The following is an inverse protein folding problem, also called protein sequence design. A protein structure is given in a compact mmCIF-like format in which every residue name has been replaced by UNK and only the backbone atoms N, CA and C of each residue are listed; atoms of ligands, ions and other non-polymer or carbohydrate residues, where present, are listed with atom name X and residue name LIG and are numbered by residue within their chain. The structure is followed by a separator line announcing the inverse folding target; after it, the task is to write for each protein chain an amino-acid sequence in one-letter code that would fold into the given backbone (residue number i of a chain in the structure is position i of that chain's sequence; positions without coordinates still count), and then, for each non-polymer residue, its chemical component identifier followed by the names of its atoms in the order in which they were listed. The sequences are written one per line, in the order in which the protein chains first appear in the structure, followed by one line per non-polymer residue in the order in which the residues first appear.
data_IF_746086785464
#
_entry.id   IF_746086785464
#
_cell.length_a   1.000
_cell.length_b   1.000
_cell.length_c   1.000
_cell.angle_alpha   90.00
_cell.angle_beta   90.00
_cell.angle_gamma   90.00
#
_symmetry.space_group_name_H-M   'P 1'
#
loop_
_entity.id
_entity.type
_entity.pdbx_description
1 polymer ?
#
# COMPACT_ATOMS: atom_id res chain seq x y z
N UNK A 1 5.80 8.09 -6.01
CA UNK A 1 7.30 7.31 -5.98
C UNK A 1 7.47 6.46 -4.77
N UNK A 2 7.85 5.11 -4.89
CA UNK A 2 7.39 3.98 -3.50
C UNK A 2 8.44 4.78 -2.16
N UNK A 3 9.45 5.46 -2.97
CA UNK A 3 10.34 5.66 -1.77
C UNK A 3 9.74 7.30 -0.84
N UNK A 4 8.62 7.39 -1.36
CA UNK A 4 8.19 8.59 -0.61
C UNK A 4 7.18 8.26 0.01
N UNK A 5 6.10 7.15 -0.19
CA UNK A 5 5.19 6.14 0.40
C UNK A 5 6.17 5.68 1.61
N UNK A 6 6.92 4.85 1.41
CA UNK A 6 7.76 4.57 2.64
C UNK A 6 7.90 5.39 3.98
N UNK A 7 8.40 6.82 3.41
CA UNK A 7 8.57 7.60 4.82
C UNK A 7 7.50 8.04 5.03
N UNK A 8 6.55 7.96 4.07
CA UNK A 8 5.04 8.19 4.77
C UNK A 8 4.63 7.83 6.06
N UNK A 9 4.80 6.16 5.15
CA UNK A 9 4.39 4.81 6.13
C UNK A 9 5.18 4.88 7.54
N UNK A 10 6.67 4.75 7.60
CA UNK A 10 7.81 5.65 8.59
C UNK A 10 7.20 6.69 9.66
N UNK A 11 7.13 7.33 9.40
CA UNK A 11 6.42 8.99 9.80
C UNK A 11 5.38 8.61 10.96
N UNK A 12 4.57 8.02 10.03
CA UNK A 12 2.91 7.66 11.08
C UNK A 12 3.09 6.62 11.80
N UNK A 13 3.53 5.36 11.37
CA UNK A 13 3.70 3.98 12.76
C UNK A 13 5.18 3.87 12.97
N UNK A 14 5.86 4.89 12.76
CA UNK A 14 7.54 4.59 13.56
C UNK A 14 8.13 4.19 12.47
N UNK A 15 9.83 3.51 13.17
CA UNK A 15 10.84 3.10 13.27
C UNK A 15 10.14 2.00 12.35
N UNK A 16 10.81 1.52 10.65
CA UNK A 16 10.32 -0.24 10.09
C UNK A 16 8.39 -0.24 10.03
N UNK A 17 7.83 1.04 10.22
CA UNK A 17 6.52 0.20 9.94
C UNK A 17 6.21 0.05 8.33
N UNK A 18 6.66 0.35 6.98
CA UNK A 18 6.91 -0.16 6.58
C UNK A 18 6.91 -1.62 6.08
N UNK A 19 7.55 -2.13 7.14
CA UNK A 19 8.26 -3.70 7.06
C UNK A 19 6.79 -4.22 7.27
N UNK A 20 5.57 -3.71 8.44
CA UNK A 20 4.29 -4.47 8.57
C UNK A 20 3.53 -4.44 7.34
N UNK A 21 3.63 -3.99 6.47
CA UNK A 21 2.98 -3.37 4.95
C UNK A 21 3.57 -4.40 3.77
N UNK A 22 4.29 -4.93 3.47
CA UNK A 22 5.28 -5.73 2.46
C UNK A 22 4.86 -6.78 2.00
N UNK A 23 4.15 -7.37 2.80
CA UNK A 23 3.13 -8.53 2.75
C UNK A 23 2.38 -9.15 3.96
N UNK A 24 0.91 -8.26 3.59
CA UNK A 24 -0.25 -8.43 4.98
C UNK A 24 -1.61 -8.17 3.77
N UNK A 25 -2.07 -9.43 4.33
CA UNK A 25 -3.63 -9.59 3.50
C UNK A 25 -3.18 -10.47 2.35
N UNK A 26 -4.50 -9.94 1.18
CA UNK A 26 -4.46 -9.87 0.01
C UNK A 26 -3.82 -8.80 -0.81
N UNK A 27 -3.51 -7.81 -0.54
CA UNK A 27 -3.45 -6.71 -1.03
C UNK A 27 -2.35 -5.54 -0.73
N UNK A 28 -1.84 -5.99 0.94
CA UNK A 28 -0.38 -4.95 1.18
C UNK A 28 0.56 -5.76 0.48
N UNK A 29 1.00 -5.51 -0.80
CA UNK A 29 2.39 -5.76 -1.17
C UNK A 29 1.93 -5.98 -2.68
N UNK A 30 2.99 -6.73 -3.36
CA UNK A 30 3.10 -7.05 -4.75
C UNK A 30 1.72 -7.56 -5.01
N UNK A 31 1.10 -6.72 -6.30
CA UNK A 31 0.21 -7.35 -6.83
C UNK A 31 -1.31 -6.93 -6.00
N UNK A 32 -2.52 -8.24 -6.32
CA UNK A 32 -3.65 -8.45 -5.03
C UNK A 32 -4.48 -8.89 -5.62
N UNK A 33 -5.33 -10.06 -5.12
CA UNK A 33 -6.42 -10.74 -5.51
C UNK A 33 -7.04 -11.60 -4.36
N UNK A 34 -8.46 -11.34 -4.87
CA UNK A 34 -9.43 -12.07 -3.73
C UNK A 34 -10.16 -10.88 -2.99
N UNK A 35 -10.63 -11.15 -1.95
CA UNK A 35 -11.39 -10.13 -1.03
C UNK A 35 -10.30 -9.60 0.11
N UNK A 36 -10.24 -8.64 0.87
CA UNK A 36 -9.33 -7.58 1.50
C UNK A 36 -9.12 -8.61 2.92
N UNK A 37 -9.01 -9.29 3.53
CA UNK A 37 -8.78 -9.90 4.60
C UNK A 37 -9.39 -8.68 6.27
N UNK A 38 -9.38 -7.73 6.55
CA UNK A 38 -9.60 -6.95 7.32
C UNK A 38 -9.70 -5.89 6.92
N UNK A 39 -9.47 -4.35 7.89
CA UNK A 39 -9.92 -3.10 8.02
C UNK A 39 -8.31 -2.95 7.06
N UNK A 40 -7.12 -3.50 7.54
CA UNK A 40 -5.78 -2.59 7.19
C UNK A 40 -5.55 -3.44 5.45
N UNK A 41 -5.98 -4.64 5.27
CA UNK A 41 -5.86 -4.85 3.77
C UNK A 41 -6.85 -3.82 2.87
N UNK A 42 -8.00 -3.88 3.55
CA UNK A 42 -9.03 -2.92 2.73
C UNK A 42 -8.30 -1.66 2.40
N UNK A 43 -7.31 -1.03 3.11
CA UNK A 43 -6.61 0.28 3.02
C UNK A 43 -5.70 -0.01 1.70
N UNK A 44 -5.08 -0.89 1.63
CA UNK A 44 -4.44 -1.26 0.46
C UNK A 44 -4.64 -1.72 -0.95
N UNK A 45 -6.19 -2.42 -0.92
CA UNK A 45 -7.04 -2.40 -1.50
C UNK A 45 -7.67 -0.80 -2.79
N UNK A 46 -7.73 -0.38 -1.32
CA UNK A 46 -7.93 0.94 -2.35
C UNK A 46 -6.92 1.84 -2.42
N UNK A 47 -5.72 1.75 -1.92
CA UNK A 47 -4.33 2.21 -2.59
C UNK A 47 -4.32 1.40 -4.35
N UNK A 48 -4.44 0.78 -3.87
CA UNK A 48 -3.96 -0.33 -5.35
C UNK A 48 -4.89 0.14 -6.78
N UNK A 49 -6.31 0.70 -6.28
CA UNK A 49 -6.88 0.98 -7.08
C UNK A 49 -7.09 2.78 -7.26
N UNK A 50 -6.57 3.72 -6.33
CA UNK A 50 -6.21 4.72 -6.75
C UNK A 50 -4.85 4.77 -7.53
N UNK A 51 -3.97 3.96 -7.35
CA UNK A 51 -2.78 3.99 -8.56
C UNK A 51 -3.06 3.59 -9.88
N UNK A 52 -4.31 2.96 -9.94
CA UNK A 52 -4.70 1.82 -10.69
C UNK A 52 -5.46 2.98 -11.94
N UNK A 53 -6.03 4.50 -11.87
CA UNK A 53 -6.88 5.19 -11.67
C UNK A 53 -5.90 6.76 -12.23
N UNK A 54 -4.38 6.64 -11.78
CA UNK A 54 -3.22 7.67 -12.39
C UNK A 54 -3.39 7.79 -13.56
N UNK A 55 -3.45 8.62 -14.28
CA UNK A 55 -3.14 9.16 -15.90
C UNK A 55 -2.16 9.89 -15.87
N UNK A 56 -1.46 10.09 -16.82
CA UNK A 56 -0.66 11.17 -17.66
C UNK A 56 0.73 11.07 -16.22
N UNK A 57 0.98 10.13 -15.48
CA UNK A 57 2.69 10.17 -14.67
C UNK A 57 2.67 8.46 -14.06
N UNK A 58 3.81 7.75 -13.70
CA UNK A 58 3.68 6.93 -13.03
C UNK A 58 3.86 7.28 -11.46
N UNK A 59 3.06 6.71 -10.64
CA UNK A 59 2.55 6.77 -9.54
C UNK A 59 3.84 6.08 -8.21
N UNK A 60 4.68 5.10 -8.95
CA UNK A 60 5.32 4.05 -8.39
C UNK A 60 7.15 5.44 -8.25
#
# INVERSE_FOLDING_TARGET
SLWQFGKMINYVMGESGVLQYLSYGCYCGLGGQGQPTDATDRCCFVHDCCYGKVTGCDPK
#
